data_IF_526429669269
#
_entry.id   IF_526429669269
#
_cell.length_a   1.000
_cell.length_b   1.000
_cell.length_c   1.000
_cell.angle_alpha   90.00
_cell.angle_beta   90.00
_cell.angle_gamma   90.00
#
_symmetry.space_group_name_H-M   'P 1'
#
loop_
_entity.id
_entity.type
_entity.pdbx_description
1 polymer ?
#
# COMPACT_ATOMS: atom_id res chain seq x y z
N UNK A 1 15.61 -12.37 2.91
CA UNK A 1 14.93 -11.43 3.78
C UNK A 1 14.57 -9.89 2.87
N UNK A 2 12.82 -9.95 3.63
CA UNK A 2 12.36 -8.44 2.74
C UNK A 2 13.02 -7.46 4.05
N UNK A 3 13.74 -6.80 3.46
CA UNK A 3 14.34 -5.33 4.29
C UNK A 3 13.44 -4.75 4.12
N UNK A 4 12.55 -4.21 5.21
CA UNK A 4 11.39 -3.36 5.46
C UNK A 4 10.47 -3.87 5.98
N UNK A 5 10.41 -5.01 7.18
CA UNK A 5 9.30 -5.84 7.93
C UNK A 5 8.97 -4.59 9.01
N UNK A 6 9.94 -3.26 9.14
CA UNK A 6 9.82 -2.81 11.02
C UNK A 6 9.63 -1.40 10.29
N UNK A 7 9.70 -1.16 8.95
CA UNK A 7 9.78 0.28 8.68
C UNK A 7 8.66 1.30 8.36
N UNK A 8 7.39 0.47 8.56
CA UNK A 8 5.91 0.75 8.92
C UNK A 8 4.64 0.51 9.77
N UNK A 9 4.85 0.74 11.05
CA UNK A 9 4.69 0.28 12.10
C UNK A 9 3.44 0.73 12.42
N UNK A 10 2.99 1.79 11.32
CA UNK A 10 0.98 1.90 11.57
C UNK A 10 0.41 1.19 10.78
N UNK A 11 0.87 0.25 9.97
CA UNK A 11 -0.14 -0.41 9.99
C UNK A 11 -1.18 -1.38 10.31
N UNK A 12 -0.45 -1.89 11.64
CA UNK A 12 -1.67 -2.67 12.34
C UNK A 12 -2.58 -1.73 12.63
N UNK A 13 -2.45 -0.29 13.16
CA UNK A 13 -3.45 0.61 13.54
C UNK A 13 -4.51 0.98 11.87
N UNK A 14 -3.71 1.07 11.27
CA UNK A 14 -4.43 1.47 9.88
C UNK A 14 -5.74 0.13 9.03
N UNK A 15 -5.54 -0.96 9.10
CA UNK A 15 -6.01 -2.11 9.21
C UNK A 15 -7.10 -1.80 10.26
N UNK A 16 -7.16 -1.94 11.26
CA UNK A 16 -7.88 -1.74 13.03
C UNK A 16 -8.88 -0.13 12.43
N UNK A 17 -8.42 0.95 11.73
CA UNK A 17 -9.81 2.02 11.79
C UNK A 17 -10.19 1.22 10.49
N UNK A 18 -9.50 0.70 9.55
CA UNK A 18 -10.51 0.52 8.21
C UNK A 18 -11.55 -0.45 8.57
N UNK A 19 -11.33 -1.44 9.27
CA UNK A 19 -12.09 -2.33 9.72
C UNK A 19 -13.32 -1.88 10.51
N UNK A 20 -13.30 -0.78 11.50
CA UNK A 20 -14.19 -0.13 12.05
C UNK A 20 -14.93 1.21 11.51
N UNK A 21 -14.12 1.05 10.37
CA UNK A 21 -14.99 2.29 9.12
C UNK A 21 -16.39 2.24 9.15
N UNK A 22 -17.29 3.58 9.95
CA UNK A 22 -18.62 2.80 9.40
C UNK A 22 -18.76 2.86 7.65
N UNK A 23 -20.22 2.40 7.26
CA UNK A 23 -20.46 2.13 5.82
C UNK A 23 -19.90 3.44 4.99
N UNK A 24 -20.55 4.31 5.39
CA UNK A 24 -20.58 5.86 4.87
C UNK A 24 -19.16 6.51 5.40
N UNK A 25 -18.57 5.87 6.43
CA UNK A 25 -17.56 6.59 6.76
C UNK A 25 -16.66 7.72 5.92
N UNK A 26 -15.90 8.28 6.44
CA UNK A 26 -14.87 9.41 5.08
C UNK A 26 -13.63 9.08 6.25
N UNK A 27 -12.31 8.80 5.60
CA UNK A 27 -11.30 9.07 6.01
C UNK A 27 -10.58 10.42 5.09
N UNK A 28 -10.04 11.61 6.10
CA UNK A 28 -8.91 12.02 5.34
C UNK A 28 -7.57 11.92 6.37
N UNK A 29 -6.59 11.99 4.67
CA UNK A 29 -5.43 11.41 5.13
C UNK A 29 -4.33 12.60 4.86
N UNK A 30 -3.33 13.26 5.74
CA UNK A 30 -2.73 14.59 5.39
C UNK A 30 -1.25 13.70 6.47
N UNK A 31 0.04 14.56 5.49
CA UNK A 31 1.10 14.41 5.70
C UNK A 31 1.57 15.98 6.11
N UNK A 32 3.22 15.82 6.34
CA UNK A 32 3.54 17.66 5.93
C UNK A 32 3.27 17.60 4.43
N UNK A 33 3.98 17.69 3.66
CA UNK A 33 3.32 17.91 2.50
C UNK A 33 2.46 17.42 1.88
N UNK A 34 1.73 16.69 2.29
CA UNK A 34 0.18 15.67 1.72
C UNK A 34 1.02 14.82 0.24
N UNK A 35 2.07 14.79 0.03
CA UNK A 35 2.65 13.97 -0.99
C UNK A 35 3.24 12.53 -1.16
N UNK A 36 3.86 12.14 -0.12
CA UNK A 36 4.67 10.86 0.37
C UNK A 36 3.58 10.28 1.25
N UNK A 37 3.92 10.23 2.46
CA UNK A 37 3.31 9.16 2.67
C UNK A 37 1.67 9.39 2.46
N UNK A 38 1.05 10.31 2.40
CA UNK A 38 -0.86 10.54 2.10
C UNK A 38 -0.68 9.53 1.17
N UNK A 39 -0.12 9.63 -0.13
CA UNK A 39 -0.54 8.65 -1.83
C UNK A 39 -0.22 7.13 -0.82
N UNK A 40 0.63 7.08 -0.09
CA UNK A 40 0.74 5.56 0.48
C UNK A 40 -0.31 4.73 1.46
N UNK A 41 -0.94 5.85 2.13
CA UNK A 41 -2.14 5.43 2.44
C UNK A 41 -3.44 5.19 2.25
N UNK A 42 -3.57 6.74 1.24
CA UNK A 42 -4.65 6.58 0.58
C UNK A 42 -4.56 5.16 -0.55
N UNK A 43 -3.42 4.82 -1.09
CA UNK A 43 -3.24 3.52 -2.19
C UNK A 43 -3.57 2.56 -1.31
N UNK A 44 -3.00 2.11 0.00
CA UNK A 44 -3.68 1.22 0.50
C UNK A 44 -5.44 1.56 1.35
N UNK A 45 -5.96 2.69 1.38
CA UNK A 45 -7.36 2.58 1.65
C UNK A 45 -7.67 2.17 0.32
N UNK A 46 -7.69 2.50 -0.74
CA UNK A 46 -8.48 2.15 -1.92
C UNK A 46 -8.42 0.54 -2.47
N UNK A 47 -7.26 0.30 -2.07
CA UNK A 47 -6.69 -1.23 -2.47
C UNK A 47 -7.61 -2.22 -1.62
N UNK A 48 -7.87 -1.93 -0.18
CA UNK A 48 -8.47 -2.94 0.93
C UNK A 48 -10.02 -2.70 0.61
N UNK A 49 -10.37 -1.81 -0.55
CA UNK A 49 -11.78 -1.82 -0.86
C UNK A 49 -11.95 -2.24 -1.96
N UNK A 50 -10.76 -2.25 -2.75
CA UNK A 50 -11.15 -2.59 -4.79
C UNK A 50 -10.64 -3.42 -5.01
N UNK A 51 -9.43 -3.62 -4.09
CA UNK A 51 -8.36 -4.88 -4.88
C UNK A 51 -8.91 -6.30 -5.73
N UNK A 52 -10.33 -6.58 -4.95
CA UNK A 52 -10.66 -7.61 -5.30
C UNK A 52 -11.25 -7.96 -6.46
N UNK A 53 -11.76 -6.78 -7.32
CA UNK A 53 -11.67 -6.40 -8.47
C UNK A 53 -11.34 -5.54 -9.50
N UNK A 54 -10.66 -4.75 -9.01
CA UNK A 54 -9.71 -3.75 -9.68
C UNK A 54 -7.91 -4.48 -9.80
N UNK A 55 -7.61 -3.95 -10.82
CA UNK A 55 -6.68 -4.24 -11.11
C UNK A 55 -5.58 -3.57 -10.44
N UNK A 56 -4.24 -4.06 -9.76
CA UNK A 56 -2.86 -3.24 -9.56
C UNK A 56 -2.60 -1.89 -10.12
N UNK A 57 -2.45 -1.82 -11.69
CA UNK A 57 -2.02 -0.84 -12.48
C UNK A 57 -3.03 0.04 -12.72
N UNK A 58 -4.78 0.01 -12.49
CA UNK A 58 -5.29 0.75 -13.02
C UNK A 58 -5.49 1.62 -10.67
N UNK A 59 -5.72 1.04 -10.02
CA UNK A 59 -5.49 1.20 -8.69
C UNK A 59 -4.06 2.24 -8.57
N UNK A 60 -2.48 2.30 -8.96
CA UNK A 60 -2.02 3.01 -8.95
C UNK A 60 -2.03 3.91 -10.19
N UNK A 61 -2.61 4.22 -11.27
CA UNK A 61 -2.66 5.40 -12.49
C UNK A 61 -3.79 5.85 -11.84
N UNK A 62 -5.23 5.63 -11.05
CA UNK A 62 -6.12 6.77 -10.87
C UNK A 62 -5.30 7.73 -9.51
N UNK A 63 -4.49 6.88 -8.47
CA UNK A 63 -3.97 7.59 -7.41
C UNK A 63 -2.95 8.77 -7.98
N UNK A 64 -2.06 8.31 -9.22
CA UNK A 64 -1.31 9.00 -10.01
C UNK A 64 -2.03 10.29 -10.46
N UNK A 65 -3.21 9.79 -10.68
CA UNK A 65 -4.06 11.22 -11.64
C UNK A 65 -4.37 11.97 -10.73
N UNK A 66 -5.00 11.76 -9.55
CA UNK A 66 -5.14 12.58 -8.29
C UNK A 66 -4.38 13.12 -7.69
N UNK A 67 -3.60 12.16 -7.03
CA UNK A 67 -2.47 12.92 -6.46
C UNK A 67 -0.55 12.41 -7.36
N UNK A 68 -0.22 13.20 -8.23
CA UNK A 68 1.38 13.03 -9.01
C UNK A 68 2.07 12.48 -8.34
N UNK A 69 2.35 13.11 -6.93
CA UNK A 69 3.01 13.17 -5.81
C UNK A 69 4.30 11.51 -6.28
N UNK A 70 5.48 11.88 -5.81
CA UNK A 70 6.30 10.91 -6.03
C UNK A 70 6.44 9.03 -5.61
N UNK A 71 5.44 9.02 -4.61
CA UNK A 71 5.27 8.06 -4.12
C UNK A 71 4.66 6.58 -4.60
N UNK A 72 4.21 6.71 -5.79
CA UNK A 72 3.72 5.69 -6.79
C UNK A 72 4.00 5.79 -8.07
N UNK A 73 4.76 6.97 -8.03
CA UNK A 73 5.49 6.77 -9.33
C UNK A 73 6.80 6.40 -9.63
N UNK A 74 7.15 5.00 -9.95
CA UNK A 74 7.62 4.22 -9.89
C UNK A 74 9.25 4.33 -11.04
N UNK A 75 8.47 4.62 -12.30
CA UNK A 75 8.96 5.37 -13.30
C UNK A 75 9.91 6.73 -13.39
N UNK A 76 9.60 7.37 -12.05
CA UNK A 76 10.99 8.46 -11.91
C UNK A 76 12.17 8.20 -12.25
N UNK A 77 13.21 8.51 -12.39
CA UNK A 77 14.79 9.11 -12.52
C UNK A 77 14.80 9.18 -11.29
N UNK A 78 15.10 8.86 -9.89
CA UNK A 78 15.72 8.89 -8.79
C UNK A 78 17.04 9.02 -8.00
N UNK A 79 18.10 8.75 -9.44
CA UNK A 79 19.43 9.22 -10.02
C UNK A 79 20.08 10.45 -8.74
N UNK A 80 19.15 11.21 -8.90
CA UNK A 80 19.93 12.70 -8.62
C UNK A 80 19.75 13.08 -6.73
N UNK A 81 18.93 11.82 -6.04
CA UNK A 81 18.77 12.23 -4.82
C UNK A 81 18.97 11.19 -3.89
N UNK A 82 19.58 9.78 -4.34
CA UNK A 82 19.86 8.44 -3.51
C UNK A 82 18.94 8.00 -2.97
N UNK A 83 17.60 8.27 -3.53
CA UNK A 83 16.44 7.29 -3.01
C UNK A 83 15.82 6.17 -3.81
N UNK A 84 16.79 5.46 -4.94
CA UNK A 84 16.55 4.59 -5.48
C UNK A 84 15.60 3.34 -4.73
N UNK A 85 16.21 3.01 -3.30
CA UNK A 85 16.29 2.19 -2.34
C UNK A 85 14.83 2.38 -1.79
N UNK A 86 14.81 3.64 -1.44
CA UNK A 86 13.31 4.40 -1.05
C UNK A 86 12.11 3.70 -2.28
N UNK A 87 12.21 3.98 -3.08
CA UNK A 87 10.98 4.02 -4.07
C UNK A 87 11.32 2.50 -4.38
N UNK A 88 12.00 1.63 -4.57
CA UNK A 88 11.88 -0.09 -4.54
C UNK A 88 11.25 -0.32 -3.64
N UNK A 89 11.93 -0.33 -1.88
CA UNK A 89 10.93 -0.53 -1.10
C UNK A 89 9.04 -0.49 -1.13
N UNK A 90 9.22 0.80 -1.31
CA UNK A 90 7.79 1.22 -1.86
C UNK A 90 6.80 0.43 -3.16
N UNK A 91 7.61 0.24 -4.02
CA UNK A 91 6.85 -0.80 -5.01
C UNK A 91 6.95 -2.04 -4.49
N UNK A 92 8.09 -2.55 -3.69
CA UNK A 92 7.78 -3.49 -3.05
C UNK A 92 6.98 -3.86 -2.07
N UNK A 93 6.38 -3.10 -1.05
CA UNK A 93 5.65 -2.84 -0.40
C UNK A 93 4.28 -2.82 -0.66
N UNK A 94 3.92 -1.80 -1.80
CA UNK A 94 2.46 -1.62 -2.24
C UNK A 94 1.90 -2.33 -2.93
N UNK A 95 2.52 -3.27 -3.83
CA UNK A 95 2.70 -4.72 -4.59
C UNK A 95 2.18 -5.63 -3.57
N UNK A 96 3.41 -6.06 -2.58
CA UNK A 96 2.81 -6.61 -2.00
C UNK A 96 1.11 -6.64 -0.75
N UNK A 97 1.28 -5.68 -0.32
CA UNK A 97 -0.02 -5.03 0.08
C UNK A 97 -0.93 -5.02 -1.17
N UNK A 98 -1.24 -5.03 -2.36
CA UNK A 98 -2.07 -5.04 -3.09
C UNK A 98 -3.04 -6.69 -3.24
N UNK A 99 -1.88 -7.71 -3.17
CA UNK A 99 -2.00 -9.20 -3.05
C UNK A 99 -3.15 -9.36 -1.69
N UNK A 100 -2.25 -8.75 -0.46
CA UNK A 100 -2.77 -8.67 0.77
C UNK A 100 -4.48 -8.18 0.45
N UNK A 101 -4.90 -7.19 0.26
CA UNK A 101 -5.91 -6.52 0.07
C UNK A 101 -6.96 -7.62 -0.99
N UNK A 102 -6.56 -7.72 -2.11
CA UNK A 102 -7.26 -8.96 -3.08
C UNK A 102 -7.62 -10.04 -2.38
N UNK A 103 -6.89 -10.45 -1.49
CA UNK A 103 -6.96 -11.75 -0.71
C UNK A 103 -8.10 -11.39 0.68
N UNK A 104 -7.85 -10.49 1.10
CA UNK A 104 -8.51 -10.09 2.87
C UNK A 104 -9.29 -8.53 2.24
N UNK A 105 -10.31 -8.41 1.49
CA UNK A 105 -11.03 -7.21 1.17
C UNK A 105 -11.53 -6.06 3.22
N UNK A 106 -11.34 -5.31 2.88
CA UNK A 106 -11.51 -4.46 4.23
C UNK A 106 -10.59 -4.76 5.18
N UNK A 107 -9.19 -5.78 5.04
CA UNK A 107 -8.16 -5.79 5.71
C UNK A 107 -8.94 -7.32 6.38
N UNK A 108 -9.44 -8.15 6.28
CA UNK A 108 -10.08 -9.07 6.64
C UNK A 108 -10.43 -10.41 5.80
N UNK A 109 -10.44 -11.57 6.20
CA UNK A 109 -10.69 -12.20 7.48
C UNK A 109 -9.17 -12.19 8.31
N UNK A 110 -7.91 -12.49 7.69
CA UNK A 110 -6.82 -12.34 7.59
C UNK A 110 -6.32 -10.73 8.34
N UNK A 111 -5.63 -10.57 9.49
CA UNK A 111 -4.60 -9.48 9.79
C UNK A 111 -3.58 -9.63 8.44
N UNK A 112 -2.91 -8.26 8.44
CA UNK A 112 -1.15 -8.29 7.33
C UNK A 112 -0.69 -9.21 8.17
N UNK A 113 0.01 -9.06 9.67
CA UNK A 113 0.88 -10.07 10.45
C UNK A 113 0.25 -11.28 10.01
N UNK A 114 -0.73 -11.69 10.03
CA UNK A 114 -0.81 -13.56 10.02
C UNK A 114 -0.98 -13.97 8.94
N UNK A 115 -1.19 -13.02 7.76
CA UNK A 115 -1.20 -13.18 6.52
C UNK A 115 0.66 -13.65 5.68
N UNK A 116 1.59 -12.11 6.22
CA UNK A 116 2.49 -12.62 6.37
C UNK A 116 3.21 -13.80 6.72
N UNK A 117 2.91 -14.38 8.09
CA UNK A 117 3.37 -15.71 8.38
C UNK A 117 2.78 -16.66 8.08
N UNK A 118 1.91 -16.99 7.18
CA UNK A 118 1.38 -17.86 6.20
C UNK A 118 2.41 -18.37 5.11
N UNK A 119 2.84 -19.48 5.31
CA UNK A 119 4.43 -20.04 4.69
C UNK A 119 3.75 -19.78 3.15
N UNK A 120 2.91 -20.50 2.60
CA UNK A 120 1.92 -20.72 1.51
C UNK A 120 1.77 -19.21 0.88
N UNK A 121 1.92 -18.13 1.60
CA UNK A 121 1.54 -16.64 0.85
C UNK A 121 2.37 -16.38 -0.23
N UNK A 122 2.26 -16.17 -1.31
CA UNK A 122 2.87 -16.02 -2.99
C UNK A 122 3.52 -14.73 -2.35
N UNK A 123 4.98 -15.24 -1.46
CA UNK A 123 6.22 -14.23 -1.94
C UNK A 123 6.45 -14.26 -3.32
N UNK A 124 5.88 -13.98 -4.19
CA UNK A 124 6.11 -13.99 -5.25
C UNK A 124 7.68 -12.84 -5.88
N UNK A 125 8.64 -13.19 -5.82
CA UNK A 125 9.77 -12.68 -6.60
C UNK A 125 9.29 -11.82 -7.87
N UNK A 126 9.46 -10.63 -7.75
CA UNK A 126 9.22 -9.85 -8.93
C UNK A 126 9.89 -10.47 -9.84
N UNK A 127 9.11 -11.23 -11.08
CA UNK A 127 10.36 -11.15 -12.12
C UNK A 127 10.05 -9.77 -13.35
#
# INVERSE_FOLDING_TARGET
>A
MIAGRDHFDCRPLHLAMERALPEHGRVHIHCGVGQGRTGIFIAMHDMLKNAHHVSFHDLIERQLAFNPGRALDFNKDVTHEGRANLRNDRLEFISLFYEYAKQNPKGAPRSWSEWLADPNTPLNNAD
#
